data_IF_561088811267
#
_entry.id   IF_561088811267
#
_cell.length_a   1.000
_cell.length_b   1.000
_cell.length_c   1.000
_cell.angle_alpha   90.00
_cell.angle_beta   90.00
_cell.angle_gamma   90.00
#
_symmetry.space_group_name_H-M   'P 1'
#
loop_
_entity.id
_entity.type
_entity.pdbx_description
1 polymer ?
#
# COMPACT_ATOMS: atom_id res chain seq x y z
N UNK A 1 51.64 -16.26 0.58
CA UNK A 1 50.73 -16.68 1.68
C UNK A 1 51.62 -17.95 1.74
N UNK A 2 51.78 -18.41 3.63
CA UNK A 2 52.56 -19.36 4.11
C UNK A 2 51.53 -20.66 3.44
N UNK A 3 51.99 -21.49 3.57
CA UNK A 3 51.23 -23.33 3.71
C UNK A 3 50.09 -23.62 4.63
N UNK A 4 50.38 -22.68 5.88
CA UNK A 4 49.42 -22.50 6.71
C UNK A 4 48.40 -21.81 6.90
N UNK A 5 48.85 -20.31 5.86
CA UNK A 5 47.57 -19.45 5.44
C UNK A 5 46.69 -19.95 4.86
N UNK A 6 47.34 -20.87 3.14
CA UNK A 6 46.84 -21.66 2.31
C UNK A 6 45.64 -22.74 2.66
N UNK A 7 45.92 -23.43 3.63
CA UNK A 7 45.30 -24.51 4.60
C UNK A 7 44.17 -24.00 5.23
N UNK A 8 44.49 -23.14 5.85
CA UNK A 8 43.34 -21.99 6.55
C UNK A 8 42.64 -21.40 5.56
N UNK A 9 42.45 -20.93 4.51
CA UNK A 9 41.83 -20.29 3.53
C UNK A 9 40.96 -21.70 2.79
N UNK A 10 41.42 -22.84 2.41
CA UNK A 10 41.23 -23.61 1.93
C UNK A 10 39.71 -24.65 2.90
N UNK A 11 40.41 -24.38 4.13
CA UNK A 11 39.13 -24.66 5.50
C UNK A 11 38.21 -24.05 5.53
N UNK A 12 37.87 -22.87 5.06
CA UNK A 12 37.46 -21.39 5.35
C UNK A 12 36.90 -21.69 4.25
N UNK A 13 36.73 -21.72 2.82
CA UNK A 13 36.33 -22.25 1.57
C UNK A 13 35.18 -23.26 1.51
N UNK A 14 35.61 -24.61 2.19
CA UNK A 14 35.39 -25.53 2.39
C UNK A 14 34.38 -25.57 3.76
N UNK A 15 33.92 -25.07 4.48
CA UNK A 15 32.55 -24.56 5.26
C UNK A 15 31.96 -23.70 4.79
N UNK A 16 31.94 -22.82 3.93
CA UNK A 16 31.20 -21.71 3.22
C UNK A 16 30.38 -23.02 1.93
N UNK A 17 31.05 -24.01 1.59
CA UNK A 17 30.43 -24.82 1.23
C UNK A 17 29.18 -25.66 1.90
N UNK A 18 29.53 -25.69 3.54
CA UNK A 18 28.40 -26.28 3.80
C UNK A 18 27.21 -25.69 4.01
N UNK A 19 26.23 -25.74 2.90
CA UNK A 19 24.85 -24.89 3.53
C UNK A 19 24.65 -26.34 4.00
N UNK A 20 23.39 -25.40 4.85
CA UNK A 20 22.41 -26.10 5.80
C UNK A 20 21.05 -26.65 4.92
N UNK A 21 20.69 -25.67 3.91
CA UNK A 21 19.33 -25.56 3.09
C UNK A 21 19.82 -25.83 1.63
N UNK A 22 20.28 -27.35 1.25
CA UNK A 22 20.55 -27.66 -0.33
C UNK A 22 19.51 -26.90 -1.19
N UNK A 23 17.99 -26.77 -0.59
CA UNK A 23 17.11 -26.79 -1.50
C UNK A 23 16.56 -25.44 -1.81
N UNK A 24 17.42 -24.51 -1.12
CA UNK A 24 17.09 -23.41 -1.55
C UNK A 24 18.55 -22.39 -2.40
N UNK A 25 19.46 -23.13 -2.85
CA UNK A 25 20.33 -23.03 -3.32
C UNK A 25 20.00 -23.34 -5.33
N UNK A 26 19.71 -22.19 -5.91
CA UNK A 26 19.21 -22.23 -6.97
C UNK A 26 20.34 -23.35 -8.27
N UNK A 27 21.55 -22.46 -7.74
CA UNK A 27 22.97 -23.49 -8.85
C UNK A 27 22.90 -24.57 -8.40
N UNK A 28 22.78 -25.04 -7.23
CA UNK A 28 22.89 -26.18 -6.90
C UNK A 28 22.11 -27.31 -7.30
N UNK A 29 20.60 -27.38 -7.24
CA UNK A 29 19.08 -27.68 -7.79
C UNK A 29 19.54 -27.72 -9.61
N UNK A 30 19.80 -26.25 -10.07
CA UNK A 30 20.22 -26.63 -11.55
C UNK A 30 21.15 -27.60 -12.02
N UNK A 31 21.97 -27.67 -10.90
CA UNK A 31 23.43 -28.54 -11.88
C UNK A 31 22.69 -30.34 -11.26
N UNK A 32 21.96 -30.54 -10.79
CA UNK A 32 21.43 -32.07 -10.39
C UNK A 32 20.60 -32.23 -11.46
N UNK A 33 19.63 -31.64 -11.83
CA UNK A 33 18.17 -31.36 -12.96
C UNK A 33 19.45 -31.82 -14.16
N UNK A 34 20.54 -31.08 -14.72
CA UNK A 34 21.35 -31.23 -15.65
C UNK A 34 21.72 -32.53 -15.77
N UNK A 35 22.53 -33.05 -14.56
CA UNK A 35 23.04 -34.12 -14.23
C UNK A 35 22.02 -35.45 -14.58
N UNK A 36 20.94 -35.11 -14.21
CA UNK A 36 19.91 -36.58 -14.05
C UNK A 36 19.17 -36.61 -15.57
N UNK A 37 19.23 -34.77 -16.34
CA UNK A 37 18.59 -35.37 -17.52
C UNK A 37 19.53 -35.87 -18.42
N UNK A 38 20.62 -35.99 -18.29
CA UNK A 38 21.42 -36.39 -19.31
C UNK A 38 21.92 -38.14 -18.79
N UNK A 39 21.65 -38.24 -17.27
CA UNK A 39 21.94 -39.35 -17.17
C UNK A 39 20.17 -40.66 -17.86
N UNK A 40 18.99 -40.06 -17.81
CA UNK A 40 17.85 -40.18 -18.52
C UNK A 40 18.18 -40.32 -20.29
N UNK A 41 18.77 -39.27 -21.03
CA UNK A 41 19.07 -39.55 -22.85
C UNK A 41 20.25 -40.39 -22.32
N UNK A 42 21.40 -40.58 -21.69
CA UNK A 42 22.31 -41.91 -21.32
C UNK A 42 21.46 -43.35 -21.67
N UNK A 43 20.47 -43.44 -20.63
CA UNK A 43 19.86 -44.60 -20.45
C UNK A 43 18.82 -45.11 -21.89
N UNK A 44 18.50 -43.71 -22.55
CA UNK A 44 17.61 -43.45 -23.54
C UNK A 44 18.31 -44.27 -24.83
N UNK A 45 19.59 -43.89 -24.75
CA UNK A 45 20.71 -44.26 -26.03
C UNK A 45 21.32 -46.05 -25.57
N UNK A 46 20.83 -46.71 -24.19
CA UNK A 46 21.32 -48.25 -24.36
C UNK A 46 23.07 -48.02 -24.02
N UNK A 47 23.97 -47.08 -23.85
CA UNK A 47 24.76 -46.70 -23.39
C UNK A 47 25.16 -47.25 -21.78
N UNK A 48 25.13 -48.27 -21.60
CA UNK A 48 25.49 -49.14 -20.47
C UNK A 48 27.53 -49.56 -20.28
N UNK A 49 28.01 -47.88 -20.62
CA UNK A 49 29.41 -47.77 -19.75
C UNK A 49 30.02 -46.65 -19.30
N UNK A 50 30.36 -46.67 -18.08
CA UNK A 50 31.16 -46.30 -17.13
C UNK A 50 31.37 -44.64 -17.17
N UNK A 51 30.82 -44.08 -16.11
CA UNK A 51 31.87 -43.86 -15.48
C UNK A 51 30.59 -42.87 -14.57
N UNK A 52 30.84 -43.48 -12.64
CA UNK A 52 29.74 -42.60 -12.10
C UNK A 52 30.62 -41.14 -12.28
N UNK A 53 29.34 -40.16 -12.61
CA UNK A 53 29.94 -38.54 -12.08
C UNK A 53 30.59 -38.47 -11.21
N UNK A 54 31.75 -37.82 -11.35
CA UNK A 54 32.67 -37.42 -9.55
C UNK A 54 31.79 -36.80 -8.64
N UNK A 55 31.03 -37.44 -7.93
CA UNK A 55 30.16 -37.19 -6.77
C UNK A 55 31.29 -35.84 -6.02
N UNK A 56 30.64 -34.78 -6.20
CA UNK A 56 30.88 -33.56 -4.63
C UNK A 56 31.01 -34.34 -3.46
N UNK A 57 32.36 -35.02 -3.23
CA UNK A 57 32.24 -35.24 -1.63
C UNK A 57 33.02 -34.19 -1.20
N UNK A 58 32.12 -33.25 -0.27
CA UNK A 58 32.31 -32.29 0.53
C UNK A 58 32.86 -33.30 2.00
N UNK A 59 33.97 -33.46 2.41
CA UNK A 59 34.38 -34.05 3.61
C UNK A 59 33.75 -33.90 5.01
N UNK A 60 33.22 -34.82 6.08
CA UNK A 60 32.46 -34.50 6.72
C UNK A 60 32.95 -33.45 8.37
N UNK A 61 32.93 -32.28 8.10
CA UNK A 61 34.04 -31.16 9.12
C UNK A 61 32.84 -31.58 10.32
N UNK A 62 33.11 -31.99 11.32
CA UNK A 62 32.18 -32.30 12.62
C UNK A 62 32.13 -30.83 12.87
N UNK A 63 30.78 -30.11 12.36
CA UNK A 63 30.92 -28.92 13.44
C UNK A 63 30.70 -28.24 14.31
N UNK A 64 32.24 -28.28 14.47
CA UNK A 64 32.83 -27.47 15.81
C UNK A 64 31.74 -26.52 16.68
N UNK A 65 31.64 -26.92 17.82
CA UNK A 65 30.64 -26.51 18.73
C UNK A 65 30.66 -25.03 18.73
N UNK A 66 29.58 -24.26 18.43
CA UNK A 66 29.36 -23.15 17.86
C UNK A 66 30.24 -22.28 18.65
N UNK A 67 31.82 -21.66 17.79
CA UNK A 67 32.64 -20.77 18.49
C UNK A 67 32.03 -19.75 18.86
N UNK A 68 31.65 -19.24 20.08
CA UNK A 68 31.10 -17.64 20.54
C UNK A 68 32.26 -16.67 20.72
N UNK A 69 32.40 -16.44 19.34
CA UNK A 69 33.24 -15.06 19.19
C UNK A 69 32.63 -14.09 19.76
N UNK A 70 33.40 -13.92 21.25
CA UNK A 70 33.01 -12.77 22.09
C UNK A 70 33.84 -11.92 21.76
N UNK A 71 33.83 -10.99 20.63
CA UNK A 71 34.47 -10.06 20.33
C UNK A 71 34.26 -8.87 21.56
N UNK A 72 35.08 -8.84 22.65
CA UNK A 72 35.00 -7.61 23.74
C UNK A 72 35.58 -6.27 22.90
N UNK A 73 34.86 -5.52 22.93
CA UNK A 73 35.38 -4.43 21.81
C UNK A 73 35.58 -3.38 23.21
N UNK A 74 37.30 -3.17 23.79
CA UNK A 74 37.60 -2.24 24.99
C UNK A 74 37.07 -0.73 24.82
N UNK A 75 36.43 -0.69 25.76
CA UNK A 75 35.40 0.92 26.22
C UNK A 75 34.29 0.59 25.80
N UNK A 76 33.44 -0.56 25.83
CA UNK A 76 32.27 -0.62 25.86
C UNK A 76 31.41 -0.73 26.67
N UNK A 77 30.28 -0.29 26.66
CA UNK A 77 29.67 -0.19 28.57
C UNK A 77 28.31 -0.79 28.38
N UNK A 78 28.57 -2.26 27.43
CA UNK A 78 27.71 -3.42 27.59
C UNK A 78 28.20 -4.49 26.76
N UNK A 79 27.75 -5.87 27.08
CA UNK A 79 28.42 -7.06 26.57
C UNK A 79 27.30 -6.91 25.14
N UNK A 80 27.89 -6.89 23.73
CA UNK A 80 27.37 -7.43 22.74
C UNK A 80 26.77 -8.49 22.84
N UNK A 81 25.69 -9.30 23.60
CA UNK A 81 25.37 -10.58 23.22
C UNK A 81 24.97 -11.16 21.63
N UNK A 82 25.27 -12.39 21.37
CA UNK A 82 25.11 -13.32 20.29
C UNK A 82 23.60 -13.00 19.89
N UNK A 83 22.51 -12.50 20.22
CA UNK A 83 21.32 -12.15 19.75
C UNK A 83 21.31 -11.11 19.26
N UNK A 84 21.94 -9.98 19.05
CA UNK A 84 22.42 -9.40 18.13
C UNK A 84 22.66 -9.12 16.85
N UNK A 85 23.06 -10.54 16.46
CA UNK A 85 23.52 -10.71 15.20
C UNK A 85 22.62 -10.91 14.44
N UNK A 86 21.49 -11.76 14.60
CA UNK A 86 20.46 -11.67 13.73
C UNK A 86 19.49 -10.52 13.28
N UNK A 87 19.96 -9.34 14.05
CA UNK A 87 19.13 -7.94 13.66
C UNK A 87 19.79 -6.82 13.54
N UNK A 88 21.33 -6.76 12.76
CA UNK A 88 22.36 -5.70 12.99
C UNK A 88 22.10 -4.40 13.02
N UNK A 89 20.50 -4.11 12.56
CA UNK A 89 20.15 -2.71 12.80
C UNK A 89 19.11 -2.42 13.79
N UNK A 90 18.98 -3.18 14.66
CA UNK A 90 18.67 -3.22 16.06
C UNK A 90 19.49 -2.51 16.78
N UNK A 91 21.23 -3.22 16.42
CA UNK A 91 22.28 -2.32 17.22
C UNK A 91 22.83 -1.22 17.16
N UNK A 92 21.99 -0.39 15.99
CA UNK A 92 22.23 1.26 15.43
C UNK A 92 21.17 1.88 15.69
N UNK A 93 20.12 1.65 16.10
CA UNK A 93 18.68 2.43 16.69
C UNK A 93 18.58 2.50 17.92
N UNK A 94 19.68 2.20 18.64
CA UNK A 94 19.50 2.80 19.90
C UNK A 94 19.21 4.12 20.41
N UNK A 95 19.90 5.14 19.48
CA UNK A 95 20.88 6.55 19.51
C UNK A 95 19.54 7.25 18.83
N UNK A 96 18.48 6.70 18.09
CA UNK A 96 17.08 7.96 17.32
C UNK A 96 15.66 7.74 17.64
N UNK A 97 15.48 6.70 18.77
CA UNK A 97 13.93 6.52 19.01
C UNK A 97 13.57 6.35 20.18
N UNK A 98 13.80 7.21 20.88
CA UNK A 98 13.44 7.42 22.67
C UNK A 98 11.96 8.33 22.62
N UNK A 99 11.28 7.99 22.03
CA UNK A 99 9.15 8.48 22.24
C UNK A 99 8.58 6.76 21.31
N UNK A 100 8.60 5.98 21.94
CA UNK A 100 7.41 5.84 23.28
C UNK A 100 6.61 6.40 22.38
N UNK A 101 5.17 4.95 22.73
CA UNK A 101 4.36 4.85 21.44
C UNK A 101 3.84 4.14 19.78
N UNK A 102 4.72 3.05 19.47
CA UNK A 102 4.95 2.36 18.43
C UNK A 102 4.43 0.95 19.12
N UNK A 103 4.35 0.42 20.05
CA UNK A 103 5.01 -1.28 19.93
C UNK A 103 3.64 -2.19 19.25
N UNK A 104 2.35 -0.89 19.12
CA UNK A 104 0.77 -1.74 18.92
C UNK A 104 0.36 -1.65 17.39
N UNK A 105 0.47 -0.43 16.84
CA UNK A 105 -0.01 -0.22 15.60
C UNK A 105 0.95 -0.63 14.73
N UNK A 106 1.94 -0.76 14.45
CA UNK A 106 2.87 -0.76 14.08
C UNK A 106 3.34 -2.19 13.99
N UNK A 107 2.81 -3.17 14.86
CA UNK A 107 2.75 -4.57 14.91
C UNK A 107 1.77 -5.05 13.60
N UNK A 108 0.33 -4.44 14.08
CA UNK A 108 -0.35 -4.61 13.36
C UNK A 108 -0.71 -4.63 11.80
N UNK A 109 -0.02 -3.26 11.07
CA UNK A 109 0.15 -2.58 10.05
C UNK A 109 1.27 -4.02 9.52
N UNK A 110 2.38 -4.29 10.32
CA UNK A 110 3.02 -5.36 9.66
C UNK A 110 2.52 -6.67 9.17
N UNK A 111 1.40 -6.89 9.86
CA UNK A 111 0.82 -8.71 10.20
C UNK A 111 -0.24 -8.44 8.64
N UNK A 112 -0.96 -7.62 8.82
CA UNK A 112 -1.63 -7.46 7.55
C UNK A 112 -0.85 -6.94 6.19
N UNK A 113 -0.02 -6.74 6.40
CA UNK A 113 1.02 -6.59 5.11
C UNK A 113 1.92 -7.68 4.60
N UNK A 114 2.13 -8.42 5.64
CA UNK A 114 2.32 -9.86 4.96
C UNK A 114 1.44 -10.74 4.54
N UNK A 115 0.05 -10.94 4.82
CA UNK A 115 -1.16 -11.36 4.56
C UNK A 115 -1.48 -10.97 2.71
N UNK A 116 -1.31 -9.57 2.95
CA UNK A 116 -1.61 -8.69 1.51
C UNK A 116 -0.24 -9.46 0.53
N UNK A 117 1.02 -9.50 0.89
CA UNK A 117 1.97 -10.55 0.05
C UNK A 117 1.83 -11.37 -0.14
N UNK A 118 0.86 -12.52 0.40
CA UNK A 118 0.73 -13.93 0.40
C UNK A 118 -0.94 -13.40 -0.83
N UNK A 119 -1.61 -12.23 -0.59
CA UNK A 119 -2.90 -12.49 -1.92
C UNK A 119 -2.15 -11.60 -3.07
N UNK A 120 -1.43 -11.08 -3.28
CA UNK A 120 -0.53 -10.58 -4.60
C UNK A 120 -0.07 -11.63 -4.82
N UNK A 121 0.54 -12.59 -4.22
CA UNK A 121 1.89 -13.69 -4.86
C UNK A 121 0.66 -14.47 -5.23
N UNK A 122 -0.38 -15.03 -5.02
CA UNK A 122 -1.51 -15.85 -5.10
C UNK A 122 -1.73 -15.45 -6.34
N UNK A 123 -1.83 -13.74 -6.68
CA UNK A 123 -2.08 -13.10 -8.12
C UNK A 123 -1.50 -13.40 -8.96
N UNK A 124 0.32 -13.52 -8.66
CA UNK A 124 0.82 -13.39 -9.80
C UNK A 124 0.98 -14.62 -9.93
N UNK A 125 0.66 -16.10 -9.56
CA UNK A 125 1.23 -17.27 -9.83
C UNK A 125 -0.26 -17.87 -10.17
N UNK A 126 -1.15 -16.81 -10.96
CA UNK A 126 -2.17 -17.54 -11.79
C UNK A 126 -1.66 -17.96 -12.64
N UNK A 127 -2.14 -19.62 -12.90
CA UNK A 127 -2.89 -20.38 -13.80
C UNK A 127 -4.54 -20.80 -13.47
N UNK A 128 -5.11 -20.15 -13.86
CA UNK A 128 -6.16 -20.18 -14.47
C UNK A 128 -7.63 -21.10 -12.95
N UNK A 129 -6.86 -21.70 -12.08
CA UNK A 129 -7.99 -22.28 -11.36
C UNK A 129 -9.15 -21.58 -10.64
N UNK A 130 -10.25 -21.93 -10.49
CA UNK A 130 -11.26 -21.01 -10.12
C UNK A 130 -11.57 -21.23 -8.29
N UNK A 131 -10.72 -22.17 -7.93
CA UNK A 131 -10.59 -22.82 -6.54
C UNK A 131 -9.54 -21.63 -5.80
N UNK A 132 -8.47 -21.20 -6.60
CA UNK A 132 -7.13 -20.41 -5.85
C UNK A 132 -8.13 -18.69 -5.80
N UNK A 133 -8.74 -18.66 -6.89
CA UNK A 133 -9.35 -17.64 -6.76
C UNK A 133 -10.52 -17.12 -5.93
N UNK A 134 -11.11 -17.84 -5.54
CA UNK A 134 -12.18 -17.88 -4.67
C UNK A 134 -11.40 -17.55 -3.15
N UNK A 135 -10.18 -18.81 -3.07
CA UNK A 135 -8.99 -18.36 -1.42
C UNK A 135 -8.58 -16.81 -1.27
N UNK A 136 -8.26 -16.68 -2.48
CA UNK A 136 -7.49 -15.03 -3.04
C UNK A 136 -8.85 -14.10 -2.34
N UNK A 137 -9.82 -14.58 -2.73
CA UNK A 137 -11.09 -13.55 -1.92
C UNK A 137 -11.16 -13.59 -0.77
N UNK A 138 -11.46 -14.77 -0.19
CA UNK A 138 -11.37 -14.98 1.47
C UNK A 138 -10.58 -14.64 2.22
N UNK A 139 -8.87 -14.62 1.44
CA UNK A 139 -7.78 -13.80 2.14
C UNK A 139 -7.91 -12.66 2.02
N UNK A 140 -8.52 -11.82 1.34
CA UNK A 140 -8.66 -10.27 1.29
C UNK A 140 -9.66 -9.96 1.98
N UNK A 141 -10.95 -10.94 2.22
CA UNK A 141 -11.57 -10.55 2.85
C UNK A 141 -11.27 -10.69 4.49
N UNK A 142 -10.49 -11.26 4.74
CA UNK A 142 -9.89 -11.50 6.24
C UNK A 142 -9.48 -10.64 6.62
N UNK A 143 -8.35 -9.79 5.90
CA UNK A 143 -7.55 -8.41 6.02
C UNK A 143 -8.52 -7.58 5.97
N UNK A 144 -9.76 -7.03 5.18
CA UNK A 144 -10.36 -5.92 5.41
C UNK A 144 -11.61 -6.41 6.83
N UNK A 145 -11.48 -7.45 6.95
CA UNK A 145 -12.18 -7.47 8.33
C UNK A 145 -11.15 -6.92 9.33
N UNK A 146 -9.74 -7.39 9.41
CA UNK A 146 -8.86 -6.84 10.03
C UNK A 146 -8.88 -5.42 10.28
N UNK A 147 -9.18 -4.87 9.28
CA UNK A 147 -9.16 -3.30 9.61
C UNK A 147 -10.21 -2.90 9.82
N UNK A 148 -11.42 -3.43 10.67
CA UNK A 148 -12.32 -2.92 11.60
C UNK A 148 -13.15 -2.07 11.17
N UNK A 149 -12.98 -1.46 9.83
CA UNK A 149 -13.70 -0.18 9.49
C UNK A 149 -15.13 0.21 9.79
N UNK A 150 -15.62 0.67 10.59
CA UNK A 150 -16.46 1.53 11.58
C UNK A 150 -16.79 2.82 11.25
N UNK A 151 -17.81 3.34 11.73
CA UNK A 151 -18.63 4.80 11.48
C UNK A 151 -17.79 5.20 13.05
N UNK A 152 -17.20 6.39 13.04
CA UNK A 152 -16.76 6.64 14.23
C UNK A 152 -17.02 8.50 14.08
N UNK A 153 -17.45 8.73 15.23
CA UNK A 153 -17.70 10.33 15.30
C UNK A 153 -16.48 10.57 15.65
N UNK A 154 -16.82 12.45 15.40
CA UNK A 154 -15.26 13.39 15.12
C UNK A 154 -14.82 12.90 16.68
N UNK A 155 -15.37 13.17 18.06
CA UNK A 155 -14.43 12.55 19.17
C UNK A 155 -13.70 11.48 19.41
N UNK A 156 -13.44 10.45 18.77
CA UNK A 156 -13.39 9.44 18.36
C UNK A 156 -12.48 8.86 17.47
N UNK A 157 -12.09 9.26 16.79
CA UNK A 157 -11.28 9.83 15.67
C UNK A 157 -9.87 9.35 15.76
N UNK A 158 -9.05 10.05 16.85
CA UNK A 158 -7.79 9.32 17.63
C UNK A 158 -8.05 7.66 18.11
N UNK A 159 -9.13 7.70 18.13
CA UNK A 159 -8.78 5.91 19.25
C UNK A 159 -8.90 5.09 17.85
N UNK A 160 -9.99 5.72 16.73
CA UNK A 160 -10.22 4.04 15.70
C UNK A 160 -9.09 3.83 14.59
N UNK A 161 -8.91 2.53 15.29
CA UNK A 161 -7.73 1.59 14.77
C UNK A 161 -7.23 1.81 12.91
N UNK A 162 -8.36 2.22 12.34
CA UNK A 162 -8.25 2.07 10.84
C UNK A 162 -7.37 3.43 10.33
N UNK A 163 -8.13 4.60 11.07
CA UNK A 163 -8.10 6.21 11.13
C UNK A 163 -6.43 5.87 11.44
N UNK A 164 -5.71 5.67 12.34
CA UNK A 164 -4.44 5.49 13.11
C UNK A 164 -3.57 4.90 12.26
N UNK A 165 -4.30 3.98 11.42
CA UNK A 165 -3.71 3.02 10.40
C UNK A 165 -2.82 4.05 9.43
N UNK A 166 -3.92 5.08 9.18
CA UNK A 166 -4.16 5.75 8.08
C UNK A 166 -3.09 7.02 8.33
N UNK A 167 -2.91 7.33 9.43
CA UNK A 167 -2.04 8.53 9.53
C UNK A 167 -0.79 8.30 9.32
N UNK A 168 -0.14 6.87 9.11
CA UNK A 168 1.00 6.08 8.88
C UNK A 168 1.69 6.17 7.78
N UNK A 169 2.03 6.20 6.74
CA UNK A 169 2.83 5.71 5.53
C UNK A 169 2.70 4.75 4.96
N UNK A 170 3.24 3.81 6.08
CA UNK A 170 3.33 2.62 6.17
C UNK A 170 1.60 1.76 5.93
N UNK A 171 0.10 2.13 6.31
CA UNK A 171 -0.97 1.93 6.22
C UNK A 171 -1.44 2.87 5.11
N UNK A 172 -1.53 3.50 4.54
CA UNK A 172 -1.90 4.34 3.79
C UNK A 172 -1.50 3.39 2.29
N UNK A 173 -0.13 3.05 2.25
CA UNK A 173 0.57 2.21 1.31
C UNK A 173 -0.21 0.52 1.37
N UNK A 174 -0.36 0.22 2.70
CA UNK A 174 -1.37 -1.32 2.60
C UNK A 174 -2.46 -1.20 1.88
N UNK A 175 -3.29 0.40 2.70
CA UNK A 175 -4.57 0.54 1.68
C UNK A 175 -4.25 0.72 0.20
N UNK A 176 -3.81 1.05 0.23
CA UNK A 176 -4.07 1.64 -1.07
C UNK A 176 -3.64 0.32 -2.29
N UNK A 177 -2.28 -0.55 -1.99
CA UNK A 177 -2.57 -2.13 -2.27
C UNK A 177 -3.85 -3.24 -2.23
N UNK A 178 -4.30 -3.38 -0.65
CA UNK A 178 -5.20 -3.66 -0.49
C UNK A 178 -6.81 -3.30 -1.66
N UNK A 179 -6.73 -2.18 -2.28
CA UNK A 179 -8.29 -1.52 -2.79
C UNK A 179 -8.51 -2.34 -3.45
N UNK A 180 -7.25 -2.90 -5.16
CA UNK A 180 -7.70 -3.98 -6.00
C UNK A 180 -7.95 -4.96 -5.80
N UNK A 181 -7.84 -5.53 -4.69
CA UNK A 181 -8.62 -6.76 -4.50
C UNK A 181 -9.88 -7.12 -3.24
N UNK A 182 -10.02 -5.73 -3.09
CA UNK A 182 -11.41 -5.66 -2.34
C UNK A 182 -12.89 -6.03 -3.36
N UNK A 183 -13.63 -6.41 -2.83
CA UNK A 183 -15.23 -6.44 -3.31
C UNK A 183 -15.41 -4.39 -4.04
N UNK A 184 -16.49 -4.50 -4.38
CA UNK A 184 -16.48 -3.42 -4.73
C UNK A 184 -17.42 -2.39 -3.94
N UNK A 185 -18.19 -2.92 -2.83
CA UNK A 185 -18.79 -2.12 -1.82
C UNK A 185 -18.05 -2.06 -0.87
N UNK A 186 -16.94 -3.06 -0.61
CA UNK A 186 -16.33 -2.40 0.75
C UNK A 186 -15.05 -1.37 0.38
N UNK A 187 -14.70 -1.38 -0.97
CA UNK A 187 -13.93 -0.22 -1.41
C UNK A 187 -14.44 0.85 -1.51
N UNK A 188 -15.83 1.12 -2.00
CA UNK A 188 -16.69 2.35 -1.57
C UNK A 188 -16.74 2.38 -0.32
N UNK A 189 -16.82 1.63 0.62
CA UNK A 189 -16.99 1.63 2.18
C UNK A 189 -15.57 2.70 2.72
N UNK A 190 -14.39 2.03 1.96
CA UNK A 190 -13.24 2.62 2.28
C UNK A 190 -13.64 3.96 2.21
N UNK A 191 -13.04 4.51 1.10
CA UNK A 191 -13.59 5.82 0.28
C UNK A 191 -14.29 6.54 1.13
N UNK A 192 -15.80 5.89 1.23
CA UNK A 192 -17.16 6.66 2.45
C UNK A 192 -16.24 7.18 3.70
N UNK A 193 -15.58 6.46 3.91
CA UNK A 193 -14.75 6.47 6.05
C UNK A 193 -13.43 7.18 5.56
N UNK A 194 -12.79 7.49 4.65
CA UNK A 194 -11.72 8.07 4.08
C UNK A 194 -12.28 9.68 3.90
N UNK A 195 -13.44 9.73 2.77
CA UNK A 195 -13.77 11.36 2.88
C UNK A 195 -14.29 11.95 4.08
N UNK A 196 -15.24 10.99 4.94
CA UNK A 196 -15.82 11.43 6.35
C UNK A 196 -14.87 12.12 7.23
N UNK A 197 -13.61 11.42 7.46
CA UNK A 197 -12.13 11.54 7.92
C UNK A 197 -11.59 12.25 7.63
N UNK A 198 -11.65 13.02 6.37
CA UNK A 198 -11.10 13.36 5.44
C UNK A 198 -10.36 15.23 6.26
N UNK A 199 -10.45 15.76 6.79
CA UNK A 199 -10.07 17.12 7.81
C UNK A 199 -8.73 16.74 8.78
N UNK A 200 -9.84 15.17 9.03
CA UNK A 200 -8.58 14.44 10.00
C UNK A 200 -7.26 14.27 9.60
N UNK A 201 -7.78 13.28 8.54
CA UNK A 201 -6.29 12.76 7.70
C UNK A 201 -5.33 14.10 7.39
N UNK A 202 -5.92 14.85 6.83
CA UNK A 202 -4.76 15.91 6.28
C UNK A 202 -4.12 17.27 7.08
N UNK A 203 -5.04 16.76 8.45
CA UNK A 203 -3.99 17.92 9.17
C UNK A 203 -3.14 16.58 9.83
N UNK A 204 -3.30 15.31 10.04
CA UNK A 204 -2.38 14.29 10.29
C UNK A 204 -0.64 14.72 9.55
N UNK A 205 -1.15 14.01 8.33
CA UNK A 205 -0.89 14.04 6.78
C UNK A 205 0.87 15.22 6.31
N UNK A 206 0.67 16.51 7.40
CA UNK A 206 1.79 17.90 7.09
C UNK A 206 3.31 17.20 7.28
N UNK A 207 3.26 15.82 7.75
CA UNK A 207 5.22 15.75 7.95
C UNK A 207 5.18 14.87 7.07
N UNK A 208 4.37 13.88 6.78
CA UNK A 208 4.31 12.45 5.46
C UNK A 208 4.44 12.49 4.30
N UNK A 209 3.25 14.00 3.84
CA UNK A 209 2.71 14.49 2.68
C UNK A 209 2.74 13.06 1.48
N UNK A 210 2.01 12.18 2.44
CA UNK A 210 2.07 10.80 1.67
C UNK A 210 0.14 10.33 1.33
N UNK A 211 -0.88 10.53 1.71
CA UNK A 211 -2.05 10.55 1.58
C UNK A 211 -2.34 10.65 -0.13
N UNK A 212 -1.47 11.17 -1.18
CA UNK A 212 -1.50 11.40 -2.57
C UNK A 212 -1.30 9.75 -2.86
N UNK A 213 -0.65 8.67 -2.08
CA UNK A 213 -0.62 7.53 -2.53
C UNK A 213 -1.85 6.80 -2.76
N UNK A 214 -2.97 7.09 -2.03
CA UNK A 214 -4.46 6.70 -1.76
C UNK A 214 -5.29 7.52 -3.03
N UNK A 215 -4.44 7.85 -4.15
CA UNK A 215 -4.88 8.52 -5.02
C UNK A 215 -5.92 7.71 -6.43
N UNK A 216 -4.43 7.23 -6.59
CA UNK A 216 -4.37 6.53 -7.66
C UNK A 216 -5.59 5.19 -7.42
N UNK A 217 -5.56 4.34 -6.32
CA UNK A 217 -6.47 3.18 -6.36
C UNK A 217 -7.81 3.61 -6.19
N UNK A 218 -8.05 4.70 -5.26
CA UNK A 218 -9.63 5.21 -4.94
C UNK A 218 -10.17 5.63 -5.74
N UNK A 219 -9.12 6.85 -7.16
CA UNK A 219 -9.66 7.15 -8.47
C UNK A 219 -10.41 6.29 -9.27
N UNK A 220 -9.83 4.55 -9.30
CA UNK A 220 -10.14 3.71 -9.85
C UNK A 220 -12.14 2.79 -9.13
N UNK A 221 -11.75 3.29 -7.70
CA UNK A 221 -13.23 3.00 -7.52
C UNK A 221 -14.12 4.07 -7.53
N UNK A 222 -14.09 5.65 -7.81
CA UNK A 222 -14.44 5.80 -7.84
C UNK A 222 -15.06 5.80 -9.45
N UNK A 223 -14.28 5.87 -10.11
CA UNK A 223 -14.60 5.64 -11.30
C UNK A 223 -15.31 4.04 -12.15
N UNK A 224 -15.81 3.40 -10.79
CA UNK A 224 -16.88 2.31 -10.70
C UNK A 224 -18.18 2.46 -10.28
N UNK A 225 -17.97 3.62 -9.35
CA UNK A 225 -19.56 3.77 -8.63
C UNK A 225 -20.58 4.12 -9.22
N UNK A 226 -21.77 4.00 -9.30
CA UNK A 226 -23.28 4.40 -9.18
C UNK A 226 -23.22 5.60 -8.91
N UNK A 227 -23.98 6.74 -9.55
CA UNK A 227 -24.54 7.84 -9.45
C UNK A 227 -25.08 8.31 -7.38
N UNK A 228 -25.94 7.70 -7.24
CA UNK A 228 -26.16 7.63 -5.85
C UNK A 228 -25.09 7.34 -4.73
N UNK A 229 -24.64 6.48 -4.88
CA UNK A 229 -23.10 6.06 -4.61
C UNK A 229 -22.07 7.48 -4.15
N UNK A 230 -21.84 7.99 -5.32
CA UNK A 230 -20.97 9.36 -5.70
C UNK A 230 -21.60 10.05 -4.79
N UNK A 231 -23.00 10.68 -5.04
CA UNK A 231 -23.61 12.04 -3.96
C UNK A 231 -23.25 10.96 -2.65
N UNK A 232 -23.57 10.17 -2.07
CA UNK A 232 -23.19 9.75 -0.57
C UNK A 232 -21.89 10.69 -0.17
N UNK A 233 -20.83 10.14 -1.08
CA UNK A 233 -19.47 10.34 -0.57
C UNK A 233 -19.20 11.87 -0.76
N UNK A 234 -19.90 12.65 -2.05
CA UNK A 234 -20.00 14.43 -2.13
C UNK A 234 -20.56 14.62 -0.92
N UNK A 235 -21.81 14.01 -0.39
CA UNK A 235 -21.91 14.57 0.52
C UNK A 235 -21.49 14.85 1.79
N UNK A 236 -20.68 13.59 2.29
CA UNK A 236 -20.03 13.56 3.43
C UNK A 236 -18.76 15.04 3.52
N UNK A 237 -18.50 14.92 1.88
CA UNK A 237 -17.25 16.25 2.21
C UNK A 237 -18.00 17.35 2.04
N UNK A 238 -19.73 17.45 1.69
CA UNK A 238 -19.53 19.05 2.15
C UNK A 238 -20.31 19.15 3.53
N UNK A 239 -20.16 17.73 4.57
CA UNK A 239 -21.00 18.40 5.76
C UNK A 239 -20.04 19.18 6.64
N UNK A 240 -21.30 20.52 7.26
CA UNK A 240 -20.47 21.14 8.38
C UNK A 240 -19.50 20.36 9.19
N UNK A 241 -18.66 20.42 10.03
CA UNK A 241 -17.75 20.00 11.25
C UNK A 241 -17.47 20.76 12.13
N UNK A 242 -18.77 19.63 13.15
CA UNK A 242 -18.73 20.78 14.41
C UNK A 242 -17.74 21.50 14.82
N UNK A 243 -16.71 21.19 15.28
CA UNK A 243 -15.12 21.63 15.87
C UNK A 243 -14.42 23.10 14.47
N UNK A 244 -14.80 23.13 13.11
CA UNK A 244 -14.01 23.97 12.66
C UNK A 244 -15.39 24.69 12.08
N UNK A 245 -15.01 26.34 11.73
CA UNK A 245 -16.15 27.43 11.07
C UNK A 245 -15.50 26.73 9.72
N UNK A 246 -14.61 26.25 8.93
CA UNK A 246 -14.16 25.89 7.78
C UNK A 246 -15.21 24.99 7.65
N UNK A 247 -15.72 24.98 6.15
CA UNK A 247 -16.33 23.37 5.10
C UNK A 247 -14.86 22.90 4.93
N UNK A 248 -15.77 21.66 5.26
CA UNK A 248 -14.43 19.81 4.54
C UNK A 248 -14.21 20.53 3.24
N UNK A 249 -14.88 21.21 2.24
CA UNK A 249 -14.48 21.21 0.95
C UNK A 249 -13.49 22.48 0.73
N UNK A 250 -13.82 22.95 1.64
CA UNK A 250 -12.13 24.69 1.64
C UNK A 250 -11.32 24.12 2.33
N UNK A 251 -11.37 22.99 3.17
CA UNK A 251 -10.00 22.54 3.64
C UNK A 251 -9.20 21.04 2.44
N UNK A 252 -10.16 20.97 1.95
CA UNK A 252 -9.97 20.13 0.56
C UNK A 252 -8.79 20.51 -0.59
N UNK A 253 -9.63 21.53 -0.58
CA UNK A 253 -9.09 22.34 -1.95
C UNK A 253 -7.56 23.13 -1.55
N UNK A 254 -7.30 22.86 0.17
CA UNK A 254 -6.30 23.32 0.59
C UNK A 254 -5.23 22.41 0.45
N UNK A 255 -5.73 21.24 0.09
CA UNK A 255 -4.78 20.20 0.25
C UNK A 255 -4.82 19.15 -1.13
N UNK A 256 -3.11 18.86 -1.59
CA UNK A 256 -3.10 18.53 -2.69
C UNK A 256 -4.60 17.23 -2.81
N UNK A 257 -4.72 15.82 -2.16
CA UNK A 257 -5.29 15.08 -2.13
C UNK A 257 -6.82 15.13 -2.10
N UNK A 258 -7.01 16.01 -1.23
CA UNK A 258 -8.69 16.72 -1.36
C UNK A 258 -8.84 17.29 -2.50
N UNK A 259 -8.26 18.31 -2.92
CA UNK A 259 -8.05 18.98 -4.45
C UNK A 259 -8.35 17.85 -5.51
N UNK A 260 -7.49 16.91 -5.50
CA UNK A 260 -7.08 15.95 -6.97
C UNK A 260 -8.47 14.65 -6.52
N UNK A 261 -9.53 14.49 -5.36
CA UNK A 261 -10.23 13.51 -5.19
C UNK A 261 -11.46 14.35 -5.31
N UNK A 262 -11.51 15.41 -4.74
CA UNK A 262 -12.80 16.25 -4.87
C UNK A 262 -13.29 16.36 -6.79
N UNK A 263 -11.80 16.82 -7.43
CA UNK A 263 -11.90 16.82 -8.77
C UNK A 263 -12.58 15.60 -9.32
N UNK A 264 -11.89 14.46 -9.28
CA UNK A 264 -12.05 13.07 -9.75
C UNK A 264 -14.23 12.62 -9.37
N UNK A 265 -14.55 13.06 -8.01
CA UNK A 265 -15.66 12.90 -7.75
C UNK A 265 -16.51 13.26 -8.43
N UNK A 266 -16.12 14.98 -8.53
CA UNK A 266 -17.11 16.06 -10.20
C UNK A 266 -17.12 15.54 -10.98
N UNK A 267 -16.01 15.13 -11.63
CA UNK A 267 -15.16 14.56 -13.03
C UNK A 267 -16.16 13.05 -13.31
N UNK A 268 -16.55 12.48 -12.26
CA UNK A 268 -17.42 11.35 -12.88
C UNK A 268 -18.40 11.29 -12.69
N UNK A 269 -19.18 12.06 -12.03
CA UNK A 269 -20.33 12.89 -11.71
C UNK A 269 -20.99 13.00 -13.08
N UNK A 270 -20.14 13.78 -13.62
CA UNK A 270 -20.17 14.98 -14.85
C UNK A 270 -20.40 14.04 -16.15
N UNK A 271 -19.62 12.47 -16.11
CA UNK A 271 -19.30 11.41 -16.98
C UNK A 271 -20.75 10.98 -16.90
N UNK A 272 -21.19 10.45 -15.97
CA UNK A 272 -23.02 9.80 -15.82
C UNK A 272 -23.48 10.57 -16.15
N UNK A 273 -23.45 11.46 -15.66
CA UNK A 273 -24.94 12.87 -15.94
C UNK A 273 -24.82 13.04 -18.18
N UNK A 274 -23.37 12.58 -18.44
CA UNK A 274 -23.58 12.98 -20.14
C UNK A 274 -23.35 11.54 -20.74
N UNK A 275 -23.17 10.18 -19.75
CA UNK A 275 -23.84 9.10 -20.37
C UNK A 275 -25.07 8.51 -21.04
N UNK A 276 -25.28 8.08 -22.26
CA UNK A 276 -26.25 8.11 -22.60
C UNK A 276 -27.33 6.76 -21.27
N UNK A 277 -25.96 6.13 -20.55
CA UNK A 277 -26.59 4.89 -19.53
C UNK A 277 -28.15 5.35 -18.78
N UNK A 278 -28.79 4.72 -18.53
CA UNK A 278 -30.07 4.68 -17.53
C UNK A 278 -29.57 5.04 -16.54
N UNK A 279 -29.36 5.92 -15.52
CA UNK A 279 -29.20 6.47 -14.08
C UNK A 279 -30.75 5.82 -13.40
N UNK A 280 -30.18 5.35 -12.65
CA UNK A 280 -31.15 5.21 -11.67
C UNK A 280 -31.12 5.33 -10.21
N UNK A 281 -31.30 7.16 -10.43
CA UNK A 281 -31.09 7.86 -8.98
C UNK A 281 -32.06 7.75 -7.95
N UNK A 282 -31.74 7.74 -6.50
CA UNK A 282 -32.47 8.40 -5.28
C UNK A 282 -33.19 9.53 -5.34
N UNK A 283 -34.23 9.29 -4.59
CA UNK A 283 -35.05 10.38 -4.53
C UNK A 283 -34.11 11.85 -3.93
N UNK A 284 -33.97 13.23 -4.59
CA UNK A 284 -33.53 14.14 -3.89
C UNK A 284 -31.82 13.72 -4.61
N UNK A 285 -31.20 13.00 -5.12
CA UNK A 285 -29.68 12.82 -5.65
C UNK A 285 -29.38 13.85 -6.71
N UNK A 286 -30.28 14.36 -7.79
CA UNK A 286 -29.47 15.32 -8.60
C UNK A 286 -30.20 17.24 -8.01
N UNK A 287 -30.98 16.98 -7.14
CA UNK A 287 -30.91 18.59 -6.38
C UNK A 287 -29.50 18.52 -5.29
N UNK A 288 -29.12 17.25 -4.74
CA UNK A 288 -28.01 17.15 -3.95
C UNK A 288 -26.68 17.96 -4.60
N UNK A 289 -27.07 16.89 -6.08
CA UNK A 289 -25.60 17.30 -6.95
C UNK A 289 -25.60 18.42 -7.68
N UNK A 290 -27.10 19.39 -7.69
CA UNK A 290 -26.74 20.58 -8.13
C UNK A 290 -25.86 21.53 -7.12
N UNK A 291 -26.89 21.37 -5.53
CA UNK A 291 -26.23 22.18 -4.35
C UNK A 291 -24.54 22.14 -4.51
N UNK A 292 -24.61 20.79 -4.61
CA UNK A 292 -23.11 20.42 -4.41
C UNK A 292 -22.08 21.30 -5.35
N UNK A 293 -22.33 21.28 -6.43
CA UNK A 293 -21.58 22.09 -7.25
C UNK A 293 -21.87 23.38 -7.44
N UNK A 294 -22.79 23.83 -6.84
CA UNK A 294 -23.30 24.98 -6.81
C UNK A 294 -21.99 26.11 -5.38
N UNK A 295 -22.39 24.85 -4.07
CA UNK A 295 -21.01 24.68 -3.27
C UNK A 295 -19.94 24.91 -3.65
N UNK A 296 -19.36 23.81 -4.49
CA UNK A 296 -18.15 23.65 -4.74
C UNK A 296 -17.51 25.17 -5.28
N UNK A 297 -18.19 25.73 -6.25
CA UNK A 297 -18.05 26.37 -7.15
C UNK A 297 -17.94 28.28 -6.36
N UNK A 298 -18.52 27.73 -5.45
CA UNK A 298 -18.71 29.38 -4.26
C UNK A 298 -17.70 29.17 -3.72
N UNK A 299 -16.91 27.91 -3.13
CA UNK A 299 -15.99 27.96 -2.23
C UNK A 299 -14.31 27.83 -3.30
N UNK A 300 -14.45 27.19 -3.97
CA UNK A 300 -13.43 27.49 -5.63
C UNK A 300 -13.14 29.12 -5.79
N UNK A 301 -14.33 29.59 -5.87
CA UNK A 301 -14.08 31.59 -5.64
C UNK A 301 -14.00 32.49 -4.25
N UNK A 302 -14.15 31.96 -3.69
CA UNK A 302 -13.68 32.22 -1.84
C UNK A 302 -12.37 32.22 -1.90
N UNK A 303 -11.92 31.01 -1.96
CA UNK A 303 -10.56 30.63 -2.01
C UNK A 303 -9.61 31.70 -2.48
N UNK A 304 -8.62 32.07 -2.06
CA UNK A 304 -7.18 32.53 -2.17
C UNK A 304 -6.73 31.86 -3.02
N UNK A 305 -5.95 32.00 -4.41
CA UNK A 305 -5.28 31.56 -5.23
C UNK A 305 -4.07 31.13 -4.56
N UNK A 306 -3.37 31.77 -4.14
CA UNK A 306 -2.23 31.66 -2.96
C UNK A 306 -2.45 30.28 -1.78
N UNK A 307 -3.34 29.86 -1.71
CA UNK A 307 -3.94 28.90 -1.01
C UNK A 307 -4.26 27.63 -1.71
N UNK A 308 -4.71 27.70 -3.00
CA UNK A 308 -5.48 26.63 -3.52
C UNK A 308 -3.83 25.60 -4.12
N UNK A 309 -3.86 24.65 -4.11
CA UNK A 309 -2.96 23.40 -4.41
C UNK A 309 -3.39 23.07 -5.40
N UNK A 310 -2.13 22.57 -6.79
CA UNK A 310 -2.31 22.12 -7.76
C UNK A 310 -2.37 20.56 -7.28
N UNK A 311 -3.82 20.30 -8.15
CA UNK A 311 -4.18 18.41 -7.90
C UNK A 311 -2.78 17.55 -9.07
N UNK A 312 -3.12 16.47 -7.74
CA UNK A 312 -2.37 15.91 -8.65
C UNK A 312 -2.92 15.21 -10.54
N UNK A 313 -4.01 16.05 -11.14
CA UNK A 313 -4.44 15.28 -12.28
C UNK A 313 -5.71 16.35 -12.20
N UNK A 314 -5.93 17.27 -13.26
CA UNK A 314 -6.93 18.22 -13.99
C UNK A 314 -7.66 17.96 -14.70
N UNK A 315 -8.87 17.01 -14.29
CA UNK A 315 -9.76 17.06 -15.12
C UNK A 315 -10.03 17.60 -16.64
N UNK A 316 -10.32 17.21 -17.71
CA UNK A 316 -11.15 18.44 -18.99
C UNK A 316 -12.22 18.25 -18.89
N UNK A 317 -13.03 17.53 -18.36
CA UNK A 317 -14.10 17.70 -18.22
C UNK A 317 -14.94 18.71 -16.96
N UNK A 318 -14.68 19.22 -15.99
CA UNK A 318 -14.70 19.64 -14.70
C UNK A 318 -15.48 21.17 -15.83
N UNK A 319 -14.60 22.07 -16.54
CA UNK A 319 -15.03 23.25 -17.10
C UNK A 319 -16.49 22.76 -17.89
N UNK A 320 -16.89 21.50 -18.58
CA UNK A 320 -17.87 21.42 -19.06
C UNK A 320 -19.15 21.49 -18.14
N UNK A 321 -18.82 20.71 -16.78
CA UNK A 321 -19.58 20.61 -15.80
C UNK A 321 -19.88 21.82 -15.23
N UNK A 322 -19.02 23.39 -14.70
CA UNK A 322 -19.42 24.37 -14.21
C UNK A 322 -20.26 25.13 -15.80
N UNK A 323 -19.91 24.41 -16.82
CA UNK A 323 -20.49 25.48 -17.89
C UNK A 323 -22.28 25.09 -18.41
N UNK A 324 -22.85 23.77 -17.01
CA UNK A 324 -23.89 23.62 -17.69
C UNK A 324 -25.18 24.42 -16.51
N UNK A 325 -24.38 24.58 -15.53
CA UNK A 325 -24.98 25.32 -13.81
C UNK A 325 -24.50 26.74 -13.60
N UNK A 326 -23.36 26.88 -14.01
CA UNK A 326 -22.89 28.86 -13.69
C UNK A 326 -23.38 29.45 -14.79
N UNK A 327 -23.12 30.73 -14.59
CA UNK A 327 -22.71 31.88 -15.57
C UNK A 327 -21.50 31.97 -16.30
N UNK A 328 -21.26 32.81 -17.73
CA UNK A 328 -20.46 32.47 -17.97
C UNK A 328 -19.36 33.24 -17.28
N UNK A 329 -19.42 34.44 -16.88
CA UNK A 329 -18.60 35.29 -15.52
C UNK A 329 -18.09 34.77 -14.65
N UNK A 330 -18.66 33.83 -14.09
CA UNK A 330 -18.13 32.82 -13.04
C UNK A 330 -17.07 31.73 -13.79
N UNK A 331 -17.54 31.21 -14.87
CA UNK A 331 -16.76 30.18 -15.22
C UNK A 331 -15.46 30.30 -15.73
N UNK A 332 -15.35 31.87 -16.28
CA UNK A 332 -14.13 32.18 -16.59
C UNK A 332 -12.75 32.18 -15.56
N UNK A 333 -13.70 33.23 -14.42
CA UNK A 333 -12.80 33.27 -13.16
C UNK A 333 -12.19 31.84 -12.51
N UNK A 334 -13.50 30.79 -12.51
CA UNK A 334 -12.66 29.68 -12.11
C UNK A 334 -11.64 28.71 -12.95
N UNK A 335 -11.88 29.31 -14.47
CA UNK A 335 -10.84 28.06 -15.44
C UNK A 335 -9.64 28.99 -15.44
N UNK A 336 -9.60 30.67 -14.70
CA UNK A 336 -8.20 31.14 -14.26
C UNK A 336 -7.91 30.81 -13.09
N UNK A 337 -8.55 30.15 -11.95
CA UNK A 337 -8.03 29.80 -10.81
C UNK A 337 -7.43 28.66 -11.10
N UNK A 338 -8.29 27.72 -11.99
CA UNK A 338 -7.91 26.18 -11.69
C UNK A 338 -6.81 25.52 -12.94
N UNK A 339 -6.52 26.92 -13.77
CA UNK A 339 -5.31 27.01 -14.02
C UNK A 339 -4.11 27.59 -13.39
#
# INVERSE_FOLDING_TARGET
MTSKEKDWVIKVEMIQLQSENMDDDYYYQMYYHRLEQRQAEEELLGWRNRQEPPKLVTPFIQKVETYNSVVRIAGSLGQVAVSTCYSPRRAIDAVHHALVEEVGEGRLCWQLFLQLLEVEEMQRKMSLAAEEQEQKSQEAERIYQALKIRACSSEEEAEDEFLQLLCVQKGKKLTARLLPHLSPEQAEKILLTITHHLPFLMKKDVLDESLPLLYSPLNKVVGRMTFSKLIEVLQEMSRPLPESPELPITMALKNQFGISLLYSLLSHGEKLLSSDTPLEPCSGDFETWTDVVFLVARELSQVPKASLVEPLFLPSNLLSLFCRYLDKQTVHHLEAKME
#
